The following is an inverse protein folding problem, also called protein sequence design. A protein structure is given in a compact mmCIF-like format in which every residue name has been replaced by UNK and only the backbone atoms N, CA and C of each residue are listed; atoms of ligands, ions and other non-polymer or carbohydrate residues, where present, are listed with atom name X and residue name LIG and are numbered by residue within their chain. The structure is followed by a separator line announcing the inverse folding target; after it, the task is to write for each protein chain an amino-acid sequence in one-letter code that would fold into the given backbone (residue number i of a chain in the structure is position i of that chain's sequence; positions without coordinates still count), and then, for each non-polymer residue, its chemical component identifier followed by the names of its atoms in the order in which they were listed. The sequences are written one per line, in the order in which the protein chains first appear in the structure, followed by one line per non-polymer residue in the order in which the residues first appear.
data_IF_199978306174
#
_entry.id   IF_199978306174
#
_cell.length_a   1.000
_cell.length_b   1.000
_cell.length_c   1.000
_cell.angle_alpha   90.00
_cell.angle_beta   90.00
_cell.angle_gamma   90.00
#
_symmetry.space_group_name_H-M   'P 1'
#
loop_
_entity.id
_entity.type
_entity.pdbx_description
1 polymer ?
#
# COMPACT_ATOMS: atom_id res chain seq x y z
N UNK A 1 -5.82 -11.88 -15.03
CA UNK A 1 -4.46 -11.34 -14.38
C UNK A 1 -4.38 -10.54 -13.01
N UNK A 2 -3.93 -10.61 -12.20
CA UNK A 2 -3.99 -10.43 -10.88
C UNK A 2 -2.95 -9.61 -10.46
N UNK A 3 -2.47 -8.62 -9.09
CA UNK A 3 -1.57 -7.38 -9.12
C UNK A 3 -0.78 -8.61 -7.55
N UNK A 4 0.32 -8.43 -8.16
CA UNK A 4 1.61 -8.91 -7.29
C UNK A 4 1.20 -8.32 -5.88
N UNK A 5 0.53 -7.90 -5.15
CA UNK A 5 1.09 -7.20 -3.79
C UNK A 5 -0.30 -7.58 -3.16
N UNK A 6 -1.76 -7.25 -3.80
CA UNK A 6 -2.50 -7.62 -3.40
C UNK A 6 -3.66 -9.07 -3.85
N UNK A 7 -3.01 -9.35 -4.81
CA UNK A 7 -3.90 -10.98 -5.51
C UNK A 7 -4.99 -10.42 -6.33
N UNK A 8 -5.64 -9.47 -6.11
CA UNK A 8 -6.18 -8.91 -7.14
C UNK A 8 -6.58 -8.84 -8.08
N UNK A 9 -7.68 -8.92 -9.07
CA UNK A 9 -8.23 -9.00 -10.65
C UNK A 9 -7.48 -7.54 -11.10
N UNK A 10 -6.71 -7.26 -12.45
CA UNK A 10 -7.48 -6.04 -13.03
C UNK A 10 -8.45 -6.38 -13.74
N UNK A 11 -8.99 -5.32 -13.95
CA UNK A 11 -10.21 -5.00 -14.84
C UNK A 11 -10.03 -4.27 -16.46
N UNK A 12 -10.21 -4.57 -17.11
CA UNK A 12 -9.70 -4.17 -18.81
C UNK A 12 -10.49 -2.48 -18.99
N UNK A 13 -9.37 -2.00 -18.69
CA UNK A 13 -9.54 -0.50 -19.57
C UNK A 13 -10.62 -0.53 -20.29
N UNK A 14 -11.46 0.68 -20.98
CA UNK A 14 -12.15 0.82 -22.00
C UNK A 14 -11.21 0.77 -23.19
N UNK A 15 -10.06 1.13 -23.46
CA UNK A 15 -9.20 1.05 -24.45
C UNK A 15 -9.03 -0.35 -25.48
N UNK A 16 -9.55 -1.73 -24.48
CA UNK A 16 -9.13 -3.16 -24.68
C UNK A 16 -10.34 -3.17 -25.77
N UNK A 17 -9.97 -4.27 -26.87
CA UNK A 17 -10.46 -4.75 -28.21
C UNK A 17 -11.52 -5.38 -27.60
N UNK A 18 -11.09 -6.10 -26.92
CA UNK A 18 -12.37 -7.23 -26.14
C UNK A 18 -11.90 -7.63 -24.73
N UNK A 19 -12.36 -6.50 -24.06
CA UNK A 19 -12.67 -6.74 -22.62
C UNK A 19 -13.34 -7.79 -22.39
N UNK A 20 -12.85 -8.76 -21.39
CA UNK A 20 -13.91 -9.40 -20.59
C UNK A 20 -14.65 -8.49 -19.42
N UNK A 21 -15.82 -8.63 -19.24
CA UNK A 21 -16.72 -8.04 -18.56
C UNK A 21 -16.84 -8.33 -17.07
N UNK A 22 -16.89 -7.25 -16.25
CA UNK A 22 -16.99 -7.50 -15.10
C UNK A 22 -18.66 -7.65 -14.95
N UNK A 23 -19.09 -8.35 -13.94
CA UNK A 23 -20.59 -8.36 -13.59
C UNK A 23 -21.44 -7.32 -13.36
N UNK A 24 -22.08 -6.86 -13.49
CA UNK A 24 -22.92 -5.57 -13.62
C UNK A 24 -23.30 -5.23 -11.45
N UNK A 25 -23.24 -4.41 -11.74
CA UNK A 25 -23.13 -4.48 -10.13
C UNK A 25 -22.14 -4.75 -9.02
N UNK A 26 -21.34 -5.41 -9.67
CA UNK A 26 -20.28 -5.83 -8.31
C UNK A 26 -19.78 -4.56 -8.19
N UNK A 27 -19.07 -3.57 -9.14
CA UNK A 27 -18.11 -2.86 -8.85
C UNK A 27 -18.66 -1.58 -9.22
N UNK A 28 -18.94 -0.57 -8.56
CA UNK A 28 -19.06 1.09 -8.51
C UNK A 28 -17.42 1.22 -9.51
N UNK A 29 -18.51 2.37 -10.52
CA UNK A 29 -17.46 3.09 -11.27
C UNK A 29 -16.22 3.07 -10.84
N UNK A 30 -16.34 4.22 -9.79
CA UNK A 30 -14.88 4.40 -8.78
C UNK A 30 -14.03 3.07 -8.42
N UNK A 31 -14.41 2.13 -8.04
CA UNK A 31 -13.77 0.89 -7.56
C UNK A 31 -13.52 0.22 -9.10
N UNK A 32 -14.24 0.58 -10.25
CA UNK A 32 -13.63 0.04 -11.65
C UNK A 32 -12.34 0.99 -12.10
N UNK A 33 -12.20 2.14 -11.85
CA UNK A 33 -11.23 2.73 -12.62
C UNK A 33 -10.05 2.65 -11.58
N UNK A 34 -10.35 1.90 -10.16
CA UNK A 34 -8.82 1.86 -9.39
C UNK A 34 -8.58 0.53 -9.92
N UNK A 35 -9.27 -0.70 -10.44
CA UNK A 35 -9.04 -2.10 -10.91
C UNK A 35 -8.01 -1.89 -12.18
N UNK A 36 -8.51 -0.75 -13.24
CA UNK A 36 -8.48 -0.72 -14.44
C UNK A 36 -6.57 -0.30 -14.43
N UNK A 37 -6.05 0.59 -13.48
CA UNK A 37 -4.74 1.45 -13.54
C UNK A 37 -3.60 0.59 -12.19
N UNK A 38 -2.89 0.41 -13.24
CA UNK A 38 -1.84 -0.16 -12.48
C UNK A 38 -0.62 0.90 -12.29
N UNK A 39 0.47 0.41 -11.22
CA UNK A 39 1.84 0.69 -11.68
C UNK A 39 2.99 -0.75 -11.80
N UNK A 40 2.91 -0.59 -13.28
CA UNK A 40 4.47 -1.47 -13.88
C UNK A 40 5.91 -1.17 -12.89
N UNK A 41 6.38 -2.29 -12.55
CA UNK A 41 8.20 -2.06 -12.60
C UNK A 41 8.52 -2.49 -13.24
N UNK A 42 9.69 -2.67 -13.21
CA UNK A 42 11.02 -3.86 -13.89
C UNK A 42 11.96 -3.10 -15.29
N UNK A 43 13.15 -3.51 -15.17
CA UNK A 43 13.94 -2.81 -15.91
C UNK A 43 13.83 -2.95 -17.08
N UNK A 44 12.82 -3.55 -17.84
CA UNK A 44 12.59 -3.93 -19.65
C UNK A 44 11.39 -2.45 -19.76
N UNK A 45 10.54 -1.81 -18.41
CA UNK A 45 9.39 -1.24 -18.95
C UNK A 45 10.37 0.47 -18.97
N UNK A 46 9.66 1.22 -19.95
CA UNK A 46 10.00 2.34 -20.41
C UNK A 46 9.86 3.27 -19.13
N UNK A 47 10.96 3.97 -18.23
CA UNK A 47 11.41 4.56 -17.07
C UNK A 47 11.01 3.49 -15.79
N UNK A 48 11.48 2.06 -15.84
CA UNK A 48 11.46 1.62 -14.82
C UNK A 48 10.92 1.40 -13.86
N UNK A 49 9.76 2.62 -13.52
CA UNK A 49 8.19 2.48 -13.55
C UNK A 49 7.35 3.07 -13.37
N UNK A 50 6.45 2.71 -14.69
CA UNK A 50 5.16 3.77 -14.96
C UNK A 50 4.19 3.56 -14.54
N UNK A 51 3.23 4.48 -15.10
CA UNK A 51 1.94 4.47 -15.04
C UNK A 51 1.06 3.16 -15.89
N UNK A 52 0.25 2.29 -15.67
CA UNK A 52 -0.11 1.51 -16.87
C UNK A 52 -2.07 1.24 -16.99
N UNK A 53 -2.17 0.53 -18.11
CA UNK A 53 -3.68 0.08 -18.41
C UNK A 53 -3.51 -0.88 -18.73
N UNK A 54 -4.45 -1.96 -18.06
CA UNK A 54 -5.05 -3.54 -18.65
C UNK A 54 -5.70 -2.97 -20.04
N UNK A 55 -5.20 -4.09 -20.43
CA UNK A 55 -5.57 -3.68 -22.19
C UNK A 55 -6.39 -5.48 -22.22
N UNK A 56 -6.72 -6.12 -21.81
CA UNK A 56 -6.95 -7.67 -21.32
C UNK A 56 -5.95 -8.66 -21.62
N UNK A 57 -6.12 -9.93 -21.97
CA UNK A 57 -5.52 -11.17 -22.53
C UNK A 57 -4.31 -10.74 -22.16
N UNK A 58 -3.90 -10.48 -20.93
CA UNK A 58 -2.11 -10.64 -20.60
C UNK A 58 -1.30 -9.61 -20.84
N UNK A 59 -2.56 -8.27 -21.33
CA UNK A 59 -2.10 -7.24 -21.68
C UNK A 59 -1.80 -5.99 -21.29
N UNK A 60 -0.89 -5.10 -21.14
CA UNK A 60 -0.65 -3.72 -20.16
C UNK A 60 -0.16 -2.94 -21.50
N UNK A 61 -0.44 -1.53 -21.26
CA UNK A 61 -0.48 -0.45 -22.50
C UNK A 61 0.51 0.65 -20.99
N UNK A 62 1.38 1.32 -21.55
CA UNK A 62 1.66 2.39 -20.22
C UNK A 62 1.05 3.81 -20.81
N UNK A 63 0.32 3.92 -19.79
CA UNK A 63 -0.45 5.10 -19.22
C UNK A 63 0.69 6.39 -20.30
N UNK A 64 -0.24 7.44 -20.83
CA UNK A 64 0.59 8.88 -21.43
C UNK A 64 1.40 8.71 -22.44
N UNK A 65 2.41 7.23 -23.08
CA UNK A 65 3.10 7.06 -24.39
C UNK A 65 1.81 7.06 -25.25
N UNK A 66 2.09 7.69 -26.23
CA UNK A 66 1.67 7.52 -27.83
C UNK A 66 2.18 6.37 -28.34
N UNK A 67 2.74 5.01 -27.81
CA UNK A 67 3.36 4.11 -27.79
C UNK A 67 3.30 2.69 -26.96
N UNK A 68 2.35 2.14 -27.91
CA UNK A 68 1.80 0.40 -27.38
C UNK A 68 3.31 -0.34 -27.05
N UNK A 69 3.23 -0.23 -25.58
CA UNK A 69 4.14 -1.25 -25.04
C UNK A 69 3.66 -2.36 -24.33
N UNK A 70 3.56 -3.68 -25.28
CA UNK A 70 2.89 -5.07 -24.57
C UNK A 70 3.62 -5.54 -23.50
N UNK A 71 3.27 -5.42 -22.35
CA UNK A 71 3.99 -6.44 -21.01
C UNK A 71 3.06 -7.09 -21.14
N UNK A 72 3.77 -8.53 -20.84
CA UNK A 72 3.13 -9.49 -20.78
C UNK A 72 3.67 -10.29 -19.38
N UNK A 73 3.02 -10.41 -18.44
CA UNK A 73 3.11 -10.94 -17.36
C UNK A 73 3.69 -12.29 -17.44
N UNK A 74 3.50 -13.38 -18.14
CA UNK A 74 3.90 -14.81 -18.40
C UNK A 74 4.42 -14.47 -19.57
N UNK A 75 5.41 -15.03 -20.04
CA UNK A 75 5.58 -15.78 -21.15
C UNK A 75 6.51 -17.01 -20.93
N UNK A 76 5.91 -18.15 -22.06
CA UNK A 76 6.54 -19.13 -21.89
C UNK A 76 8.02 -19.37 -22.55
N UNK A 77 8.38 -18.34 -23.08
CA UNK A 77 9.95 -17.97 -24.10
C UNK A 77 10.51 -17.65 -22.93
N UNK A 78 9.95 -17.30 -21.38
CA UNK A 78 11.12 -17.61 -20.21
C UNK A 78 12.19 -16.57 -19.99
N UNK A 79 11.56 -15.07 -20.31
CA UNK A 79 12.52 -14.22 -20.18
C UNK A 79 12.50 -12.04 -19.50
N UNK A 80 10.59 -12.17 -19.74
CA UNK A 80 10.27 -11.56 -18.99
C UNK A 80 8.86 -11.34 -18.20
N UNK A 81 9.17 -10.79 -17.62
CA UNK A 81 7.86 -10.54 -16.06
C UNK A 81 8.05 -9.27 -15.19
N UNK A 82 7.31 -8.51 -15.74
CA UNK A 82 7.18 -7.37 -14.93
C UNK A 82 6.66 -7.36 -13.95
N UNK A 83 6.68 -7.05 -12.81
CA UNK A 83 5.47 -7.04 -11.26
C UNK A 83 4.81 -5.82 -12.00
N UNK A 84 3.73 -6.10 -11.57
CA UNK A 84 2.62 -4.85 -11.65
C UNK A 84 1.38 -4.97 -10.71
N UNK A 85 1.27 -3.42 -10.26
CA UNK A 85 0.55 -3.64 -9.13
C UNK A 85 -0.64 -2.82 -9.25
N UNK A 86 -1.72 -2.51 -8.55
CA UNK A 86 -2.90 -1.55 -8.50
C UNK A 86 -1.89 -0.20 -8.17
N UNK A 87 -2.27 0.33 -8.67
CA UNK A 87 -1.79 2.51 -8.32
C UNK A 87 -1.24 2.07 -6.81
N UNK A 88 -2.29 2.29 -6.00
CA UNK A 88 -1.51 1.93 -4.79
C UNK A 88 -1.34 1.37 -3.85
N UNK A 89 -1.57 0.14 -4.05
CA UNK A 89 -1.12 -1.37 -4.15
C UNK A 89 0.94 -0.86 -4.11
N UNK A 90 1.26 -0.15 -5.58
CA UNK A 90 2.76 -0.35 -5.74
C UNK A 90 3.26 1.13 -5.04
N UNK A 91 2.51 1.74 -4.36
CA UNK A 91 3.24 3.31 -3.77
C UNK A 91 3.30 2.84 -2.63
N UNK A 92 2.09 2.04 -2.03
CA UNK A 92 2.54 1.51 -0.75
C UNK A 92 3.89 0.49 -0.49
N UNK A 93 3.81 -0.11 -1.21
CA UNK A 93 4.90 -0.97 -2.05
C UNK A 93 6.34 0.51 -1.94
N UNK A 94 6.37 0.90 -2.62
CA UNK A 94 7.32 1.96 -2.60
C UNK A 94 7.30 2.51 -1.23
N UNK A 95 6.58 2.92 -0.72
CA UNK A 95 6.75 3.80 0.84
C UNK A 95 7.37 2.28 1.42
N UNK A 96 6.90 1.78 1.83
CA UNK A 96 7.70 0.18 2.30
C UNK A 96 9.22 -0.06 2.14
N UNK A 97 9.46 0.00 0.95
CA UNK A 97 10.69 -0.36 0.15
C UNK A 97 11.55 1.63 0.64
N UNK A 98 11.14 2.29 1.42
CA UNK A 98 11.84 3.71 1.55
C UNK A 98 12.33 4.33 -0.17
N UNK A 99 11.30 3.94 -1.09
CA UNK A 99 11.14 4.06 -2.28
C UNK A 99 10.32 5.21 -3.33
N UNK A 100 9.72 5.96 -2.05
CA UNK A 100 9.12 6.86 -2.68
C UNK A 100 9.15 7.97 -3.84
N UNK A 101 10.41 7.89 -3.55
CA UNK A 101 11.23 8.93 -5.01
C UNK A 101 11.49 8.31 -6.60
N UNK A 102 11.42 9.19 -7.50
CA UNK A 102 11.91 8.81 -8.47
C UNK A 102 13.09 8.94 -8.72
N UNK A 103 14.45 8.59 -7.71
CA UNK A 103 16.01 8.54 -7.95
C UNK A 103 16.08 7.24 -8.46
N UNK A 104 17.25 7.09 -8.98
CA UNK A 104 18.39 6.45 -9.63
C UNK A 104 18.40 5.04 -8.54
N UNK A 105 18.22 5.28 -7.20
CA UNK A 105 18.30 4.33 -6.38
C UNK A 105 17.55 3.93 -5.77
N UNK A 106 16.10 4.80 -5.64
CA UNK A 106 14.86 4.24 -5.31
C UNK A 106 14.36 3.35 -6.58
N UNK A 107 14.44 3.41 -8.01
CA UNK A 107 14.28 2.88 -8.76
C UNK A 107 14.97 1.62 -9.09
N UNK A 108 16.17 1.22 -8.59
CA UNK A 108 17.21 0.09 -8.42
C UNK A 108 16.83 -0.58 -7.57
N UNK A 109 16.33 0.18 -6.22
CA UNK A 109 15.89 -0.88 -4.93
C UNK A 109 14.52 -1.58 -5.52
N UNK A 110 13.54 -0.87 -6.29
CA UNK A 110 12.13 -1.14 -6.89
C UNK A 110 12.62 -2.79 -8.12
N UNK A 111 13.78 -2.35 -9.04
CA UNK A 111 14.20 -3.26 -9.95
C UNK A 111 14.39 -4.98 -9.14
N UNK A 112 15.34 -4.63 -8.38
CA UNK A 112 16.08 -5.53 -7.59
C UNK A 112 15.05 -6.73 -6.78
N UNK A 113 14.00 -5.95 -6.66
CA UNK A 113 12.78 -7.31 -6.42
C UNK A 113 12.62 -7.93 -7.50
N UNK A 114 12.81 -8.08 -8.62
CA UNK A 114 12.85 -9.13 -9.77
C UNK A 114 13.85 -9.92 -9.44
N UNK A 115 15.09 -9.25 -9.16
CA UNK A 115 16.55 -10.02 -9.03
C UNK A 115 16.24 -10.90 -8.15
N UNK A 116 15.77 -10.57 -7.01
CA UNK A 116 15.71 -11.18 -5.82
C UNK A 116 14.66 -11.85 -5.30
N UNK A 117 13.20 -11.87 -5.54
CA UNK A 117 12.13 -12.65 -5.54
C UNK A 117 12.10 -13.61 -7.16
N UNK A 118 12.53 -13.05 -8.13
CA UNK A 118 12.18 -13.89 -8.92
C UNK A 118 10.84 -13.33 -9.55
N UNK A 119 11.00 -14.47 -10.57
CA UNK A 119 9.56 -14.11 -11.29
C UNK A 119 8.38 -14.30 -10.86
N UNK A 120 7.02 -13.84 -11.15
CA UNK A 120 5.60 -14.39 -11.06
C UNK A 120 5.06 -14.98 -11.14
N UNK A 121 4.41 -15.92 -10.45
CA UNK A 121 4.18 -17.24 -10.58
C UNK A 121 2.57 -17.32 -11.91
N UNK A 122 2.60 -18.18 -12.47
CA UNK A 122 1.52 -18.03 -13.93
C UNK A 122 -0.03 -19.03 -13.02
N UNK A 123 -0.42 -19.38 -13.79
CA UNK A 123 -1.54 -20.22 -12.92
C UNK A 123 -2.95 -19.88 -12.26
N UNK A 124 -3.54 -20.58 -11.18
CA UNK A 124 -4.30 -20.50 -10.10
C UNK A 124 -3.33 -19.48 -9.43
N UNK A 125 -1.92 -18.87 -9.59
CA UNK A 125 -1.02 -18.24 -8.69
C UNK A 125 -0.71 -17.00 -9.30
N UNK A 126 -1.43 -16.80 -10.20
CA UNK A 126 -1.12 -15.98 -11.27
C UNK A 126 -0.83 -14.76 -10.47
N UNK A 127 0.18 -14.12 -10.43
CA UNK A 127 0.94 -13.05 -10.30
C UNK A 127 1.73 -12.95 -9.18
N UNK A 128 1.76 -13.97 -8.11
CA UNK A 128 2.14 -14.10 -6.52
C UNK A 128 3.57 -14.48 -6.93
N UNK A 129 4.86 -14.14 -5.61
CA UNK A 129 5.78 -14.04 -5.66
C UNK A 129 6.17 -16.02 -5.09
N UNK A 130 6.57 -16.83 -5.52
CA UNK A 130 7.25 -17.90 -5.23
C UNK A 130 7.20 -18.06 -3.62
N UNK A 131 8.41 -16.92 -3.05
CA UNK A 131 9.28 -16.99 -1.95
C UNK A 131 7.75 -16.55 -0.82
N UNK A 132 6.74 -16.05 -1.39
CA UNK A 132 5.66 -15.20 -0.12
C UNK A 132 4.38 -16.32 -0.35
N UNK A 133 4.24 -16.66 1.41
CA UNK A 133 3.29 -17.09 1.20
C UNK A 133 1.50 -16.32 1.85
N UNK A 134 0.94 -15.78 0.51
CA UNK A 134 0.09 -14.68 0.20
C UNK A 134 -0.98 -15.45 1.37
N UNK A 135 -1.39 -16.71 1.49
CA UNK A 135 -2.34 -16.86 2.17
C UNK A 135 -2.31 -16.81 3.99
N UNK A 136 -1.00 -16.95 4.42
CA UNK A 136 -0.56 -17.01 5.54
C UNK A 136 -0.41 -15.59 6.26
N UNK A 137 0.04 -14.41 5.71
CA UNK A 137 0.26 -13.20 5.97
C UNK A 137 -1.34 -12.50 6.46
N UNK A 138 -1.06 -12.40 7.79
CA UNK A 138 -1.83 -11.80 8.87
C UNK A 138 -1.99 -10.39 9.66
N UNK A 139 -2.26 -9.70 8.91
CA UNK A 139 -2.49 -8.06 8.96
C UNK A 139 -3.90 -7.20 9.06
N UNK A 140 -3.80 -6.01 9.89
CA UNK A 140 -4.89 -5.87 10.69
C UNK A 140 -5.17 -6.88 11.45
N UNK A 141 -6.62 -6.44 11.56
CA UNK A 141 -7.74 -7.64 12.08
C UNK A 141 -8.24 -8.36 12.14
N UNK A 142 -7.64 -9.17 10.37
CA UNK A 142 -8.03 -10.41 9.66
C UNK A 142 -7.40 -11.36 9.74
N UNK A 143 -7.29 -12.30 10.45
CA UNK A 143 -6.90 -13.13 10.61
C UNK A 143 -6.43 -14.57 9.31
N UNK A 144 -6.90 -14.19 8.07
CA UNK A 144 -6.04 -14.60 6.69
C UNK A 144 -7.37 -14.19 6.02
N UNK A 145 -6.48 -14.09 5.05
CA UNK A 145 -7.02 -13.61 3.49
C UNK A 145 -6.59 -13.97 2.46
N UNK A 146 -7.55 -15.37 1.95
CA UNK A 146 -7.15 -16.25 0.64
C UNK A 146 -7.84 -15.71 -0.49
N UNK A 147 -7.46 -15.55 -1.32
CA UNK A 147 -7.61 -15.24 -2.65
C UNK A 147 -7.64 -16.46 -3.55
N UNK A 148 -7.09 -17.39 -3.21
CA UNK A 148 -7.11 -18.69 -4.12
C UNK A 148 -8.30 -19.18 -4.95
N UNK A 149 -9.44 -19.56 -4.07
CA UNK A 149 -10.49 -19.71 -4.12
C UNK A 149 -11.60 -19.39 -5.40
N UNK A 150 -11.41 -17.79 -5.39
CA UNK A 150 -12.04 -16.84 -6.54
C UNK A 150 -11.38 -16.85 -8.01
N UNK A 151 -10.25 -17.72 -8.19
CA UNK A 151 -9.11 -17.66 -9.61
C UNK A 151 -9.71 -18.96 -9.85
N UNK A 152 -10.55 -18.86 -11.18
CA UNK A 152 -10.96 -20.34 -11.60
C UNK A 152 -9.90 -19.90 -12.71
N UNK A 153 -9.24 -21.42 -13.65
CA UNK A 153 -7.89 -21.44 -14.18
C UNK A 153 -8.44 -21.30 -15.71
N UNK A 154 -7.82 -20.85 -16.42
CA UNK A 154 -7.91 -20.04 -17.95
C UNK A 154 -6.95 -21.63 -18.88
N UNK A 155 -7.44 -21.74 -20.33
CA UNK A 155 -6.44 -22.68 -20.82
C UNK A 155 -5.43 -21.69 -21.40
N UNK A 156 -5.21 -21.40 -21.07
CA UNK A 156 -3.60 -20.35 -21.48
C UNK A 156 -3.13 -19.16 -20.51
N UNK A 157 -1.83 -18.31 -20.82
CA UNK A 157 -1.65 -17.44 -20.43
C UNK A 157 -2.04 -16.26 -20.65
N UNK A 158 -2.53 -15.89 -18.87
CA UNK A 158 -3.46 -14.60 -18.63
C UNK A 158 -5.08 -14.78 -18.51
N UNK A 159 -5.43 -16.14 -19.30
CA UNK A 159 -6.91 -16.39 -19.01
C UNK A 159 -7.34 -16.97 -18.13
N UNK A 160 -6.62 -16.63 -17.01
CA UNK A 160 -7.60 -16.89 -15.60
C UNK A 160 -8.22 -15.92 -15.66
N UNK A 161 -9.96 -16.07 -14.69
CA UNK A 161 -10.94 -15.56 -14.45
C UNK A 161 -11.13 -15.26 -13.34
N UNK A 162 -11.26 -14.53 -12.93
CA UNK A 162 -11.96 -13.99 -11.20
C UNK A 162 -13.80 -14.01 -11.39
N UNK A 163 -13.25 -14.94 -10.26
CA UNK A 163 -14.91 -14.70 -10.07
C UNK A 163 -15.35 -13.77 -8.83
N UNK A 164 -15.84 -12.74 -9.07
CA UNK A 164 -16.47 -11.57 -8.75
C UNK A 164 -17.58 -12.04 -7.72
N UNK A 165 -18.51 -12.88 -8.53
CA UNK A 165 -19.65 -12.94 -7.41
C UNK A 165 -19.55 -13.80 -6.36
N UNK A 166 -18.93 -14.69 -6.57
CA UNK A 166 -18.21 -15.41 -5.48
C UNK A 166 -17.35 -14.28 -4.50
N UNK A 167 -16.70 -13.72 -5.19
CA UNK A 167 -15.83 -12.51 -3.78
C UNK A 167 -17.11 -11.60 -3.47
N UNK A 168 -17.96 -11.11 -3.54
CA UNK A 168 -19.12 -10.37 -3.15
C UNK A 168 -19.87 -10.98 -2.25
N UNK A 169 -20.26 -12.18 -2.36
CA UNK A 169 -21.24 -12.96 -1.65
C UNK A 169 -20.67 -13.61 -0.46
N UNK A 170 -18.74 -13.26 -0.50
CA UNK A 170 -18.03 -13.66 0.60
C UNK A 170 -17.80 -12.64 1.52
N UNK A 171 -17.36 -13.38 2.77
CA UNK A 171 -17.02 -12.40 3.75
C UNK A 171 -15.75 -11.60 3.44
N UNK A 172 -15.08 -11.62 2.14
CA UNK A 172 -13.74 -10.87 1.51
C UNK A 172 -14.54 -9.56 0.87
N UNK A 173 -15.87 -9.53 0.91
CA UNK A 173 -16.18 -8.76 0.27
C UNK A 173 -15.83 -7.45 0.14
N UNK A 174 -15.39 -6.98 0.88
CA UNK A 174 -14.85 -5.38 1.69
C UNK A 174 -13.57 -5.49 0.67
N UNK A 175 -12.82 -5.91 0.21
CA UNK A 175 -11.81 -6.07 -0.50
C UNK A 175 -11.34 -5.50 -1.99
N UNK A 176 -13.36 -5.57 -2.78
CA UNK A 176 -13.57 -4.78 -3.73
C UNK A 176 -13.01 -3.21 -3.52
N UNK A 177 -13.46 -2.74 -2.09
CA UNK A 177 -13.44 -1.02 -1.55
C UNK A 177 -11.63 -0.76 -1.86
N UNK A 178 -11.81 0.70 -2.57
CA UNK A 178 -10.74 1.35 -2.65
C UNK A 178 -9.62 1.70 -1.81
N UNK A 179 -8.46 1.39 -1.79
CA UNK A 179 -7.44 1.67 -0.60
C UNK A 179 -6.99 3.16 -0.39
N UNK A 180 -8.18 4.47 -1.35
CA UNK A 180 -7.63 5.66 -1.09
C UNK A 180 -8.23 6.58 -0.59
N UNK A 181 -9.27 5.98 -0.44
CA UNK A 181 -10.32 6.88 0.82
C UNK A 181 -9.63 6.87 2.16
N UNK A 182 -9.38 8.33 2.73
CA UNK A 182 -9.22 8.42 3.69
C UNK A 182 -10.10 9.55 4.45
N UNK A 183 -10.20 9.54 6.14
CA UNK A 183 -10.94 9.81 6.74
C UNK A 183 -10.42 11.25 6.96
N UNK A 184 -12.28 12.08 7.09
CA UNK A 184 -11.42 13.91 7.20
C UNK A 184 -10.70 14.01 8.51
N UNK A 185 -9.20 14.54 8.94
CA UNK A 185 -8.59 15.25 9.53
C UNK A 185 -9.29 16.28 10.02
N UNK A 186 -9.95 16.43 11.55
CA UNK A 186 -10.45 17.69 12.13
C UNK A 186 -9.43 17.84 12.55
N UNK A 187 -9.28 19.91 12.33
CA UNK A 187 -8.17 20.67 12.78
C UNK A 187 -8.07 20.75 14.03
N UNK A 188 -9.25 20.43 14.79
CA UNK A 188 -9.59 20.72 16.41
C UNK A 188 -10.34 19.76 16.98
N UNK A 189 -10.56 19.22 18.29
CA UNK A 189 -11.51 18.43 18.61
C UNK A 189 -12.89 19.09 19.01
N UNK A 190 -13.83 18.82 18.38
CA UNK A 190 -14.95 19.97 18.74
C UNK A 190 -15.55 20.11 19.68
N UNK A 191 -16.54 21.27 19.91
CA UNK A 191 -17.15 21.22 21.18
C UNK A 191 -18.02 20.60 21.57
N UNK A 192 -18.92 19.71 20.81
CA UNK A 192 -19.86 18.55 21.06
C UNK A 192 -18.55 17.52 21.63
N UNK A 193 -17.83 16.66 21.29
CA UNK A 193 -17.13 15.72 21.75
C UNK A 193 -16.53 15.92 23.42
N UNK A 194 -16.47 17.05 23.68
CA UNK A 194 -16.00 17.72 24.79
C UNK A 194 -17.47 17.74 25.85
N UNK A 195 -18.25 17.83 24.92
CA UNK A 195 -19.63 17.88 25.89
C UNK A 195 -19.65 16.88 27.52
N UNK A 196 -19.63 16.76 28.48
CA UNK A 196 -20.05 15.37 28.93
C UNK A 196 -18.65 14.96 29.61
N UNK A 197 -17.38 16.08 29.09
CA UNK A 197 -16.44 15.75 29.59
C UNK A 197 -15.67 16.69 31.16
N UNK A 198 -16.34 18.28 30.99
CA UNK A 198 -15.95 19.08 31.37
C UNK A 198 -16.34 18.91 33.14
N UNK A 199 -16.57 18.33 33.34
CA UNK A 199 -17.17 18.05 35.12
C UNK A 199 -16.97 16.61 35.49
N UNK A 200 -15.98 15.77 34.89
CA UNK A 200 -15.55 14.34 35.30
C UNK A 200 -15.04 14.43 36.67
N UNK A 201 -16.08 13.68 37.56
CA UNK A 201 -15.93 13.75 39.11
C UNK A 201 -14.19 13.41 39.57
N UNK A 202 -14.07 14.07 40.69
CA UNK A 202 -12.97 13.01 40.98
C UNK A 202 -12.74 11.97 41.24
N UNK A 203 -11.49 10.82 40.98
CA UNK A 203 -11.81 9.46 40.86
C UNK A 203 -10.98 9.15 42.50
N UNK A 204 -11.17 8.25 42.86
CA UNK A 204 -10.48 7.71 44.05
C UNK A 204 -9.69 6.46 43.95
N UNK A 205 -9.65 6.35 42.27
CA UNK A 205 -9.24 4.98 41.63
C UNK A 205 -7.45 5.06 41.39
N UNK A 206 -6.74 4.66 41.74
CA UNK A 206 -5.32 4.65 41.57
C UNK A 206 -4.86 4.83 40.47
N UNK A 207 -5.19 4.55 39.35
CA UNK A 207 -4.46 5.22 38.14
C UNK A 207 -4.84 6.35 37.99
N UNK A 208 -6.09 6.68 37.80
CA UNK A 208 -7.07 7.68 37.61
C UNK A 208 -6.34 9.71 38.47
N UNK A 209 -5.73 8.40 39.41
CA UNK A 209 -5.42 9.99 40.96
C UNK A 209 -4.00 9.78 40.44
N UNK A 210 -2.87 9.60 39.69
CA UNK A 210 -1.88 9.38 39.40
C UNK A 210 -1.57 10.57 38.54
N UNK A 211 -0.22 11.46 39.03
CA UNK A 211 0.24 12.36 38.16
C UNK A 211 0.17 12.26 36.56
N UNK A 212 -0.21 13.48 35.82
CA UNK A 212 -0.01 13.42 34.46
C UNK A 212 1.32 13.20 34.25
N UNK A 213 2.47 13.20 34.39
CA UNK A 213 3.01 12.88 33.85
C UNK A 213 3.69 11.49 34.23
N UNK A 214 2.85 10.65 35.06
CA UNK A 214 3.23 9.63 34.91
C UNK A 214 2.32 8.24 34.08
N UNK A 215 1.27 9.03 34.05
CA UNK A 215 -0.09 8.87 32.88
C UNK A 215 0.57 8.78 31.90
N UNK A 216 0.98 9.77 30.99
CA UNK A 216 1.96 10.02 30.01
C UNK A 216 2.89 9.13 29.70
N UNK A 217 3.95 8.55 30.70
CA UNK A 217 4.93 8.27 30.53
C UNK A 217 4.19 6.32 30.35
N UNK A 218 3.26 5.94 31.48
CA UNK A 218 2.21 4.49 31.16
C UNK A 218 1.91 4.31 29.77
N UNK A 219 1.30 5.50 29.01
CA UNK A 219 0.43 5.26 27.99
C UNK A 219 1.59 5.29 26.66
N UNK A 220 2.52 5.70 26.65
CA UNK A 220 3.84 5.64 25.88
C UNK A 220 4.19 4.69 25.89
N UNK A 221 4.03 3.65 26.19
CA UNK A 221 4.63 1.92 26.64
C UNK A 221 3.30 0.73 25.81
N UNK A 222 2.36 2.00 25.76
CA UNK A 222 0.96 0.79 25.24
C UNK A 222 1.13 0.90 23.99
N UNK A 223 0.93 -0.58 23.27
CA UNK A 223 0.63 -0.87 21.79
C UNK A 223 -0.97 0.13 21.54
N UNK A 224 -1.11 0.19 20.51
CA UNK A 224 -2.31 1.37 19.78
C UNK A 224 -3.69 0.60 19.97
N UNK A 225 -3.91 -0.30 20.24
CA UNK A 225 -5.29 -1.12 20.57
C UNK A 225 -5.45 -1.07 22.65
N UNK A 226 -3.91 -1.60 23.24
CA UNK A 226 -4.37 -0.93 24.72
C UNK A 226 -4.18 0.28 24.81
N UNK A 227 -4.07 1.36 23.91
CA UNK A 227 -4.24 2.85 24.30
C UNK A 227 -5.66 3.00 23.92
N UNK A 228 -6.16 2.43 22.79
CA UNK A 228 -7.74 3.01 22.58
C UNK A 228 -8.61 2.25 23.80
N UNK A 229 -8.25 1.29 23.90
CA UNK A 229 -8.95 0.47 25.15
C UNK A 229 -8.86 1.62 27.05
N UNK A 230 -7.80 1.89 27.27
CA UNK A 230 -7.79 2.86 28.21
C UNK A 230 -8.62 3.98 28.23
N UNK A 231 -8.06 4.56 27.11
CA UNK A 231 -8.57 5.94 26.90
C UNK A 231 -9.96 6.06 26.89
N UNK A 232 -10.42 4.62 26.35
CA UNK A 232 -11.82 4.38 27.04
C UNK A 232 -12.57 3.96 27.95
N UNK A 233 -11.47 3.44 28.89
CA UNK A 233 -11.99 2.92 30.69
C UNK A 233 -13.36 3.97 31.42
N UNK A 234 -12.74 5.32 30.96
CA UNK A 234 -13.46 5.94 31.97
C UNK A 234 -13.47 7.92 31.45
N UNK A 235 -14.19 8.53 32.00
CA UNK A 235 -14.62 9.91 31.44
C UNK A 235 -12.92 10.95 31.47
N UNK A 236 -12.68 9.83 32.65
CA UNK A 236 -11.42 10.93 33.38
C UNK A 236 -10.38 10.91 32.08
N UNK A 237 -10.05 9.55 31.93
CA UNK A 237 -9.25 8.94 30.73
C UNK A 237 -9.69 9.31 29.52
N UNK A 238 -10.83 9.37 29.33
CA UNK A 238 -11.34 10.45 27.59
C UNK A 238 -11.36 11.50 27.69
N UNK A 239 -11.07 12.21 28.66
CA UNK A 239 -11.10 13.80 28.88
C UNK A 239 -9.43 14.12 28.59
N UNK A 240 -8.50 13.35 29.32
CA UNK A 240 -7.20 13.12 28.80
C UNK A 240 -6.80 13.08 27.15
N UNK A 241 -7.61 12.35 26.71
CA UNK A 241 -7.05 11.80 24.90
C UNK A 241 -7.48 12.76 24.31
N UNK A 242 -8.66 13.28 24.55
CA UNK A 242 -9.45 13.79 23.80
C UNK A 242 -9.09 15.69 24.13
N UNK A 243 -8.07 16.01 25.37
CA UNK A 243 -7.19 17.20 25.02
C UNK A 243 -5.71 17.03 25.20
N UNK A 244 -5.02 16.80 26.41
CA UNK A 244 -3.49 16.72 26.57
C UNK A 244 -2.95 15.69 25.10
N UNK A 245 -3.72 14.39 25.21
CA UNK A 245 -3.26 13.33 24.64
C UNK A 245 -3.50 13.26 23.56
N UNK A 246 -3.89 14.55 22.90
CA UNK A 246 -3.76 14.29 21.08
C UNK A 246 -2.51 14.11 20.73
N UNK A 247 -1.52 14.62 21.02
CA UNK A 247 0.14 14.17 21.01
C UNK A 247 0.22 12.78 20.68
N UNK A 248 -0.17 11.90 21.65
CA UNK A 248 -0.36 10.66 21.65
C UNK A 248 -0.61 9.70 20.48
N UNK A 249 -2.33 10.51 20.12
CA UNK A 249 -2.98 9.90 19.29
C UNK A 249 -2.18 9.85 17.59
N UNK A 250 -1.81 11.31 17.93
CA UNK A 250 -0.89 11.32 16.38
C UNK A 250 0.57 10.91 16.43
N UNK A 251 1.32 10.60 17.33
CA UNK A 251 2.17 9.57 17.13
C UNK A 251 2.32 8.21 16.42
N UNK A 252 0.87 7.78 17.18
CA UNK A 252 0.50 6.56 16.77
C UNK A 252 -0.16 6.47 15.40
N UNK A 253 -0.78 7.02 14.94
CA UNK A 253 -1.25 7.36 13.67
C UNK A 253 -0.03 7.78 12.55
N UNK A 254 1.00 8.35 13.14
CA UNK A 254 2.22 8.33 12.30
C UNK A 254 2.74 7.38 12.43
N UNK A 255 3.37 5.97 13.06
CA UNK A 255 3.75 4.77 13.18
C UNK A 255 2.97 4.08 12.87
N UNK A 256 1.33 3.86 11.77
CA UNK A 256 0.97 3.44 11.60
C UNK A 256 1.34 3.70 9.94
N UNK A 257 1.94 4.17 8.93
CA UNK A 257 2.53 4.41 7.86
C UNK A 257 1.81 3.83 6.72
N UNK A 258 0.68 3.20 7.22
CA UNK A 258 -0.54 3.50 6.01
C UNK A 258 -1.49 4.21 6.34
N UNK A 259 -1.66 4.43 7.64
CA UNK A 259 -2.94 5.54 7.91
C UNK A 259 -2.56 7.14 7.62
N UNK A 260 -1.21 7.06 7.02
CA UNK A 260 -0.99 8.49 6.38
C UNK A 260 -0.92 8.62 4.86
N UNK A 261 -2.00 9.68 4.11
CA UNK A 261 -1.55 9.44 2.67
C UNK A 261 -0.20 9.38 2.25
N UNK A 262 -0.13 8.81 0.91
CA UNK A 262 1.10 8.83 0.36
C UNK A 262 1.24 10.49 -0.26
N UNK A 263 2.79 10.75 -0.76
CA UNK A 263 2.84 12.27 -0.77
C UNK A 263 2.06 12.42 -2.23
N UNK A 264 1.72 11.52 -3.22
CA UNK A 264 0.63 12.36 -4.34
C UNK A 264 -0.81 11.98 -4.22
N UNK A 265 -1.26 11.11 -3.02
CA UNK A 265 -2.17 10.93 -2.53
C UNK A 265 -2.67 12.15 -1.89
N UNK A 266 -1.93 12.83 -0.91
CA UNK A 266 -1.43 14.09 -0.11
C UNK A 266 -2.03 15.23 -1.33
N UNK A 267 -1.18 15.49 -1.90
CA UNK A 267 -0.80 16.54 -3.25
C UNK A 267 -1.97 16.94 -3.67
N UNK A 268 -3.04 15.31 -4.71
CA UNK A 268 -4.14 15.37 -4.80
C UNK A 268 -5.08 15.91 -4.34
N UNK A 269 -5.09 15.30 -2.97
CA UNK A 269 -6.31 15.99 -2.35
C UNK A 269 -6.01 17.26 -1.78
N UNK A 270 -5.05 17.96 -1.17
CA UNK A 270 -4.43 19.13 -1.65
C UNK A 270 -5.31 19.87 -3.12
N UNK A 271 -4.68 19.98 -3.83
CA UNK A 271 -5.41 20.35 -4.96
C UNK A 271 -6.82 20.89 -5.28
N UNK A 272 -7.53 19.37 -4.64
CA UNK A 272 -9.36 19.51 -4.70
C UNK A 272 -9.90 19.92 -2.79
N UNK A 273 -9.21 20.32 -2.55
CA UNK A 273 -9.54 20.97 -1.03
C UNK A 273 -10.10 20.09 0.08
N UNK A 274 -9.33 18.57 -0.19
CA UNK A 274 -9.51 17.64 0.84
C UNK A 274 -8.44 17.77 1.78
N UNK A 275 -8.90 17.72 2.97
CA UNK A 275 -8.92 17.86 4.60
C UNK A 275 -8.05 16.61 4.60
N UNK A 276 -6.65 16.55 4.33
CA UNK A 276 -6.09 14.71 4.61
C UNK A 276 -5.24 15.25 6.12
N UNK A 277 -4.99 13.90 6.57
CA UNK A 277 -3.29 13.72 7.67
C UNK A 277 -2.49 14.28 6.72
N UNK A 278 -1.51 14.82 7.43
CA UNK A 278 -0.12 14.97 6.81
C UNK A 278 0.70 14.83 8.43
N UNK A 279 1.99 14.71 8.20
CA UNK A 279 3.27 14.38 9.15
C UNK A 279 3.73 15.92 9.01
N UNK A 280 3.49 16.66 8.17
CA UNK A 280 4.55 17.96 8.15
C UNK A 280 3.39 19.05 8.48
N UNK A 281 2.11 19.37 7.92
CA UNK A 281 1.37 20.08 7.56
C UNK A 281 0.20 20.23 8.77
N UNK A 282 -0.41 18.91 9.28
CA UNK A 282 -1.28 18.65 9.98
C UNK A 282 -0.96 19.46 11.77
N UNK A 283 -1.76 20.06 12.30
CA UNK A 283 -1.69 20.72 13.59
C UNK A 283 -1.12 19.47 14.44
N UNK A 284 -0.65 19.63 15.72
CA UNK A 284 -0.31 18.70 16.85
C UNK A 284 -1.31 18.65 16.93
N UNK A 285 -2.20 19.19 17.61
CA UNK A 285 -3.63 19.10 18.56
C UNK A 285 -5.16 19.38 17.67
N UNK A 286 -4.84 18.99 16.55
CA UNK A 286 -6.24 18.33 15.66
C UNK A 286 -6.97 17.17 16.74
N UNK A 287 -7.39 16.36 15.76
CA UNK A 287 -8.46 15.57 16.51
C UNK A 287 -8.10 14.06 15.98
N UNK A 288 -6.85 13.93 16.59
CA UNK A 288 -5.97 12.42 15.86
C UNK A 288 -6.56 11.22 16.63
N UNK A 289 -7.00 11.39 17.93
CA UNK A 289 -7.84 10.45 18.60
C UNK A 289 -9.70 9.78 17.89
N UNK A 290 -9.70 10.51 17.01
CA UNK A 290 -11.01 10.54 16.03
C UNK A 290 -10.21 10.04 14.77
N UNK A 291 -9.23 10.54 14.12
CA UNK A 291 -8.96 10.02 13.08
C UNK A 291 -8.44 8.42 13.21
N UNK A 292 -7.36 8.41 14.39
CA UNK A 292 -6.65 7.02 14.83
C UNK A 292 -7.97 5.50 14.99
N UNK A 293 -9.47 6.33 15.64
CA UNK A 293 -10.33 5.78 15.52
C UNK A 293 -11.39 5.34 14.11
N UNK A 294 -11.13 6.28 13.08
CA UNK A 294 -12.05 6.13 11.81
C UNK A 294 -11.07 5.24 10.65
N UNK A 295 -9.46 5.61 10.86
CA UNK A 295 -8.73 4.75 10.76
C UNK A 295 -8.90 2.85 10.36
N UNK A 296 -9.48 2.56 11.76
CA UNK A 296 -9.32 1.25 12.11
C UNK A 296 -10.97 0.81 11.82
N UNK A 297 -11.60 1.66 11.50
CA UNK A 297 -13.06 1.57 11.19
C UNK A 297 -13.93 1.03 9.94
N UNK A 298 -13.18 1.95 8.96
CA UNK A 298 -13.48 2.22 7.65
C UNK A 298 -13.12 0.87 6.81
N UNK A 299 -14.07 0.73 5.67
CA UNK A 299 -13.46 -0.15 5.26
C UNK A 299 -12.42 -0.04 3.87
N UNK A 300 -12.49 1.35 3.50
CA UNK A 300 -10.85 1.74 2.75
C UNK A 300 -10.00 1.24 3.40
N UNK A 301 -9.91 2.18 4.44
CA UNK A 301 -8.35 1.73 5.31
C UNK A 301 -8.09 0.26 5.98
N UNK A 302 -9.16 -0.57 5.81
CA UNK A 302 -8.77 -2.03 6.21
C UNK A 302 -8.18 -2.75 4.94
N UNK A 303 -8.99 -2.65 3.91
CA UNK A 303 -7.94 -3.05 2.74
C UNK A 303 -6.52 -2.63 3.18
N UNK A 304 -6.16 -0.95 2.97
CA UNK A 304 -5.04 -0.39 2.87
C UNK A 304 -4.04 -0.75 3.69
N UNK A 305 -5.04 -1.14 5.00
CA UNK A 305 -4.12 -1.98 6.03
C UNK A 305 -3.10 -3.61 5.93
N UNK A 306 -4.38 -3.99 5.25
CA UNK A 306 -4.28 -5.52 4.46
C UNK A 306 -2.94 -5.49 3.49
N UNK A 307 -3.02 -4.68 2.56
CA UNK A 307 -2.08 -4.37 1.42
C UNK A 307 -1.06 -4.08 2.03
N UNK A 308 -0.98 -3.11 3.04
CA UNK A 308 0.43 -2.22 3.80
C UNK A 308 1.36 -3.89 4.06
N UNK A 309 0.79 -5.44 5.08
CA UNK A 309 1.17 -5.40 5.43
C UNK A 309 1.83 -6.63 4.60
N UNK A 310 0.84 -6.61 3.44
CA UNK A 310 1.41 -7.56 1.87
C UNK A 310 2.66 -6.58 1.62
N UNK A 311 3.08 -5.75 1.80
CA UNK A 311 3.67 -5.37 1.11
C UNK A 311 5.21 -4.90 2.28
N UNK A 312 4.90 -4.87 3.65
CA UNK A 312 5.61 -5.10 4.68
C UNK A 312 6.24 -6.70 4.35
N UNK A 313 5.29 -7.63 4.27
CA UNK A 313 6.14 -8.92 3.99
C UNK A 313 7.26 -8.99 3.33
N UNK A 314 6.76 -8.57 1.68
CA UNK A 314 7.82 -8.67 0.78
C UNK A 314 9.10 -7.70 0.15
N UNK A 315 9.00 -6.61 1.64
CA UNK A 315 10.21 -6.10 1.99
C UNK A 315 10.95 -7.04 2.87
N UNK A 316 9.98 -7.96 3.77
CA UNK A 316 11.13 -8.75 4.47
C UNK A 316 11.34 -9.83 4.00
N UNK A 317 10.84 -10.68 2.90
CA UNK A 317 11.26 -11.77 2.21
C UNK A 317 12.61 -11.18 1.28
N UNK A 318 12.52 -10.21 0.72
CA UNK A 318 13.72 -9.36 -0.02
C UNK A 318 15.07 -9.04 1.28
N UNK A 319 14.50 -8.80 2.25
CA UNK A 319 15.73 -8.42 3.25
C UNK A 319 16.08 -9.48 3.22
N UNK A 320 15.55 -11.03 3.96
CA UNK A 320 16.50 -11.90 4.35
C UNK A 320 16.85 -12.66 2.97
N UNK A 321 16.81 -12.49 1.92
CA UNK A 321 17.50 -13.20 0.80
C UNK A 321 18.11 -12.18 -0.01
N UNK A 322 18.17 -10.93 0.15
CA UNK A 322 19.01 -9.97 -0.36
C UNK A 322 20.58 -10.26 -0.21
N UNK A 323 21.20 -10.55 1.04
CA UNK A 323 22.48 -11.07 1.28
C UNK A 323 22.79 -12.09 0.62
N UNK A 324 21.94 -12.97 0.17
CA UNK A 324 22.61 -14.23 -0.65
C UNK A 324 22.67 -14.13 -2.50
N UNK A 325 22.12 -12.53 -2.88
CA UNK A 325 21.78 -12.22 -4.42
C UNK A 325 23.05 -11.81 -5.12
N UNK A 326 23.01 -11.91 -6.21
CA UNK A 326 23.71 -11.19 -6.65
C UNK A 326 24.46 -10.05 -6.29
N UNK A 327 22.89 -8.66 -6.03
CA UNK A 327 23.32 -7.82 -5.87
C UNK A 327 23.49 -7.35 -4.32
N UNK A 328 24.05 -8.31 -3.45
CA UNK A 328 24.20 -8.29 -2.33
C UNK A 328 25.68 -7.36 -2.18
N UNK A 329 25.78 -6.19 -0.96
CA UNK A 329 27.00 -5.61 -1.20
C UNK A 329 28.11 -6.82 -0.86
N UNK A 330 29.21 -6.20 -1.36
CA UNK A 330 30.82 -7.17 -1.19
C UNK A 330 31.83 -6.83 -0.27
N UNK A 331 32.46 -7.63 0.32
CA UNK A 331 33.33 -6.31 1.64
C UNK A 331 34.60 -6.99 0.47
N UNK A 332 35.29 -5.59 0.42
CA UNK A 332 36.90 -5.79 -0.25
C UNK A 332 37.50 -5.12 0.42
N UNK A 333 38.51 -5.86 0.83
CA UNK A 333 39.86 -5.52 2.10
C UNK A 333 38.90 -4.58 3.54
N UNK A 334 37.72 -5.22 3.96
CA UNK A 334 36.55 -4.85 5.29
C UNK A 334 35.58 -4.14 4.92
N UNK A 335 35.89 -3.29 4.00
CA UNK A 335 35.15 -1.55 3.46
C UNK A 335 33.33 -2.52 2.60
N UNK A 336 32.48 -2.66 2.73
CA UNK A 336 31.23 -2.90 1.84
C UNK A 336 31.40 -2.17 1.10
N UNK A 337 31.06 -2.58 -0.58
CA UNK A 337 31.31 -2.35 -1.30
C UNK A 337 29.87 -2.66 -2.16
N UNK A 338 29.19 -2.06 -3.03
CA UNK A 338 28.21 -2.35 -4.29
C UNK A 338 28.78 -4.01 -4.61
N UNK A 339 28.08 -4.39 -5.15
CA UNK A 339 28.51 -5.56 -6.21
C UNK A 339 28.34 -5.09 -7.51
N UNK A 340 29.15 -6.03 -8.53
CA UNK A 340 29.37 -5.80 -9.72
C UNK A 340 27.64 -5.51 -10.24
N UNK A 341 26.85 -6.26 -10.25
CA UNK A 341 25.82 -6.75 -10.63
C UNK A 341 24.78 -5.82 -9.93
N UNK A 342 24.61 -5.08 -8.84
CA UNK A 342 24.61 -3.60 -8.15
C UNK A 342 24.46 -2.82 -9.50
N UNK A 343 25.60 -2.14 -9.43
CA UNK A 343 26.21 -1.30 -10.35
C UNK A 343 25.81 -1.19 -11.68
N UNK A 344 25.81 -2.63 -12.36
CA UNK A 344 25.55 -2.37 -13.50
C UNK A 344 23.95 -2.24 -13.73
N UNK A 345 23.03 -2.53 -12.68
CA UNK A 345 21.29 -2.33 -12.27
C UNK A 345 21.34 -0.87 -12.37
N UNK A 346 22.21 -0.20 -11.14
CA UNK A 346 22.02 1.19 -11.39
C UNK A 346 22.39 1.96 -12.57
N UNK A 347 23.58 2.08 -13.35
CA UNK A 347 23.91 2.52 -14.52
C UNK A 347 22.35 2.27 -15.51
N UNK A 348 21.78 1.12 -15.83
CA UNK A 348 20.67 0.79 -16.57
C UNK A 348 19.33 1.53 -16.37
N UNK A 349 19.09 1.83 -14.95
CA UNK A 349 18.32 1.92 -14.43
C UNK A 349 18.60 3.90 -14.71
N UNK A 350 19.60 4.65 -14.53
CA UNK A 350 20.09 5.76 -14.66
C UNK A 350 20.31 6.08 -16.34
N UNK A 351 20.58 5.22 -16.95
CA UNK A 351 20.36 5.42 -18.91
C UNK A 351 18.97 5.30 -18.73
N UNK A 352 18.22 4.39 -18.62
CA UNK A 352 16.57 4.37 -18.99
C UNK A 352 15.97 5.74 -18.43
N UNK A 353 16.19 6.17 -17.07
CA UNK A 353 15.51 7.40 -16.70
C UNK A 353 16.24 8.74 -17.60
N UNK A 354 16.79 8.88 -18.21
CA UNK A 354 17.81 9.45 -18.94
C UNK A 354 17.03 9.29 -20.45
N UNK A 355 16.66 8.74 -21.12
CA UNK A 355 15.94 8.35 -22.20
C UNK A 355 15.22 9.18 -22.01
N UNK A 356 13.96 8.04 -21.49
CA UNK A 356 12.67 8.42 -20.34
C UNK A 356 12.21 10.04 -20.20
N UNK A 357 13.16 10.98 -19.85
CA UNK A 357 12.97 12.35 -19.87
C UNK A 357 13.28 12.90 -21.32
N UNK A 358 13.59 12.32 -22.19
CA UNK A 358 14.30 12.66 -23.40
C UNK A 358 12.68 12.64 -24.30
N UNK A 359 11.82 11.74 -23.73
CA UNK A 359 10.66 11.28 -24.68
C UNK A 359 9.93 12.50 -24.77
N UNK A 360 9.38 12.71 -26.26
CA UNK A 360 7.65 13.41 -25.96
C UNK A 360 6.92 13.50 -25.35
N UNK A 361 6.23 14.05 -24.81
CA UNK A 361 4.84 12.96 -24.14
C UNK A 361 4.96 12.36 -22.40
N UNK A 362 6.50 12.07 -22.21
CA UNK A 362 6.77 11.84 -20.87
C UNK A 362 6.18 12.55 -19.73
N UNK A 363 6.19 14.06 -19.78
CA UNK A 363 6.47 15.00 -18.81
C UNK A 363 5.05 15.22 -17.69
N UNK A 364 5.87 14.37 -16.44
CA UNK A 364 5.09 14.36 -14.75
C UNK A 364 3.91 14.54 -14.52
#
# INVERSE_FOLDING_TARGET
MSCTVCCLPFVAHPESVAPRPVPAGVLTERQRRYFERGLGVGWQLVGVAAPIKYLDSNMFTIDGINFPMVCSWDNESGNLTCPIFHTVCGRLLRRAMDAEEDSVKSLTDLVELEEILGKARGGVYQGRYEQINYGDIRCGRFARVDLAPFWLPGDGPGLNTFDYNALKASELAFLLTRPDTFPKLHPAVTPARLKGFENAPETKDTITSLPMAVLEKLISHMTTPAYICFTSTCRTLRRHALTAWQKHARSRVLQLDWAIPLLAEYRQGKEHGIVMASAEESPLDADWLLYLSHVHRTQSMNVREWIWGMCQQIRRVRDELKPQSEVASVKVKGVRKKSKKRKELEERVGMMMAATKQMPGFRK
#
